data_IF_081375077816
#
_entry.id   IF_081375077816
#
_cell.length_a   1.000
_cell.length_b   1.000
_cell.length_c   1.000
_cell.angle_alpha   90.00
_cell.angle_beta   90.00
_cell.angle_gamma   90.00
#
_symmetry.space_group_name_H-M   'P 1'
#
loop_
_entity.id
_entity.type
_entity.pdbx_description
1 polymer ?
#
# COMPACT_ATOMS: atom_id res chain seq x y z
N UNK A 1 -10.30 24.76 26.02
CA UNK A 1 -11.37 24.07 24.76
C UNK A 1 -11.04 23.50 23.83
N UNK A 2 -10.27 22.71 22.70
CA UNK A 2 -9.56 23.11 21.37
C UNK A 2 -11.21 22.45 20.97
N UNK A 3 -11.40 23.81 20.52
CA UNK A 3 -12.53 23.60 18.85
C UNK A 3 -12.65 22.52 17.81
N UNK A 4 -13.36 21.67 18.20
CA UNK A 4 -13.69 20.57 17.34
C UNK A 4 -14.14 21.09 15.56
N UNK A 5 -13.96 20.69 15.09
CA UNK A 5 -14.54 20.70 13.53
C UNK A 5 -15.58 20.98 13.19
N UNK A 6 -15.87 21.87 12.48
CA UNK A 6 -17.66 21.86 12.42
C UNK A 6 -18.37 21.09 11.78
N UNK A 7 -19.09 20.53 11.51
CA UNK A 7 -20.20 20.00 10.90
C UNK A 7 -20.09 20.12 9.28
N UNK A 8 -20.06 21.89 8.84
CA UNK A 8 -19.60 22.26 7.35
C UNK A 8 -18.35 21.66 6.93
N UNK A 9 -17.37 22.10 8.06
CA UNK A 9 -15.86 21.12 7.26
C UNK A 9 -15.73 19.94 7.39
N UNK A 10 -16.63 18.91 8.30
CA UNK A 10 -16.55 17.87 8.12
C UNK A 10 -17.17 17.44 6.94
N UNK A 11 -17.92 17.71 5.89
CA UNK A 11 -19.30 17.61 4.58
C UNK A 11 -18.02 17.96 3.89
N UNK A 12 -17.01 19.37 4.08
CA UNK A 12 -16.16 20.11 2.48
C UNK A 12 -15.23 18.13 2.54
N UNK A 13 -14.54 18.09 4.18
CA UNK A 13 -13.21 17.31 3.57
C UNK A 13 -14.08 16.22 3.08
N UNK A 14 -15.26 15.29 3.17
CA UNK A 14 -15.40 14.24 2.53
C UNK A 14 -16.03 14.33 1.30
N UNK A 15 -16.69 15.21 1.30
CA UNK A 15 -16.43 16.03 -0.48
C UNK A 15 -15.52 15.81 -1.47
N UNK A 16 -14.44 16.87 -0.62
CA UNK A 16 -13.47 16.91 -1.26
C UNK A 16 -12.51 15.07 -1.34
N UNK A 17 -12.59 14.46 -0.63
CA UNK A 17 -11.86 13.22 -0.82
C UNK A 17 -12.93 12.47 -2.07
N UNK A 18 -13.95 12.32 -1.47
CA UNK A 18 -15.08 11.20 -2.26
C UNK A 18 -14.76 11.93 -4.30
N UNK A 19 -14.68 13.41 -4.47
CA UNK A 19 -14.86 13.67 -5.23
C UNK A 19 -13.43 14.09 -5.97
N UNK A 20 -12.34 13.75 -5.26
CA UNK A 20 -10.50 13.73 -6.01
C UNK A 20 -11.10 11.73 -6.87
N UNK A 21 -11.45 11.12 -6.05
CA UNK A 21 -11.46 9.82 -6.38
C UNK A 21 -12.05 9.71 -7.84
N UNK A 22 -13.64 10.43 -8.09
CA UNK A 22 -14.61 10.29 -8.89
C UNK A 22 -13.60 11.22 -9.93
N UNK A 23 -12.85 11.99 -9.80
CA UNK A 23 -12.04 13.04 -10.65
C UNK A 23 -11.15 12.12 -11.29
N UNK A 24 -10.05 11.42 -10.66
CA UNK A 24 -8.89 10.44 -10.83
C UNK A 24 -9.84 9.10 -11.72
N UNK A 25 -10.56 8.68 -11.39
CA UNK A 25 -11.50 7.77 -11.81
C UNK A 25 -12.15 8.32 -13.48
N UNK A 26 -12.62 9.56 -13.51
CA UNK A 26 -12.90 10.14 -15.06
C UNK A 26 -11.37 10.31 -15.93
N UNK A 27 -10.45 10.35 -15.31
CA UNK A 27 -9.03 10.83 -16.17
C UNK A 27 -8.43 9.39 -16.18
N UNK A 28 -8.38 8.23 -15.09
CA UNK A 28 -7.82 7.51 -15.57
C UNK A 28 -8.69 6.72 -17.14
N UNK A 29 -9.38 7.06 -17.36
CA UNK A 29 -10.69 6.03 -18.37
C UNK A 29 -10.68 6.67 -19.33
N UNK A 30 -9.84 7.72 -19.72
CA UNK A 30 -9.37 8.61 -20.89
C UNK A 30 -9.02 7.58 -21.83
N UNK A 31 -9.50 7.53 -23.29
CA UNK A 31 -9.22 6.66 -24.48
C UNK A 31 -8.44 7.00 -25.30
N UNK A 32 -7.98 8.45 -25.56
CA UNK A 32 -7.44 8.62 -26.35
C UNK A 32 -5.95 9.94 -25.36
N UNK A 33 -6.19 10.38 -24.22
CA UNK A 33 -5.16 11.32 -24.30
C UNK A 33 -4.00 10.17 -22.80
N UNK A 34 -3.12 10.09 -23.08
CA UNK A 34 -1.58 8.88 -22.12
C UNK A 34 -1.38 9.82 -20.88
N UNK A 35 -1.49 11.61 -21.03
CA UNK A 35 -1.31 12.43 -20.20
C UNK A 35 -2.03 12.07 -19.13
N UNK A 36 -3.50 12.15 -19.67
CA UNK A 36 -4.62 12.39 -18.67
C UNK A 36 -4.75 11.05 -18.29
N UNK A 37 -4.24 9.76 -18.70
CA UNK A 37 -4.50 8.60 -17.79
C UNK A 37 -3.28 8.60 -17.07
N UNK A 38 -2.18 9.22 -17.05
CA UNK A 38 -1.00 9.30 -15.83
C UNK A 38 -1.31 9.92 -15.24
N UNK A 39 -1.97 11.00 -15.52
CA UNK A 39 -2.14 11.86 -14.39
C UNK A 39 -3.57 11.43 -13.34
N UNK A 40 -4.31 10.97 -13.85
CA UNK A 40 -5.57 10.44 -13.23
C UNK A 40 -5.37 8.66 -12.40
N UNK A 41 -3.90 8.08 -12.81
CA UNK A 41 -3.24 7.10 -12.31
C UNK A 41 -2.28 7.56 -11.09
N UNK A 42 -1.67 8.47 -11.40
CA UNK A 42 -1.47 9.19 -10.06
C UNK A 42 -2.08 9.72 -8.81
N UNK A 43 -3.31 10.54 -9.12
CA UNK A 43 -4.45 10.86 -8.95
C UNK A 43 -5.28 9.78 -7.60
N UNK A 44 -5.63 8.75 -8.40
CA UNK A 44 -6.11 7.65 -7.56
C UNK A 44 -5.43 7.48 -6.51
N UNK A 45 -4.17 7.55 -6.51
CA UNK A 45 -3.03 7.01 -5.25
C UNK A 45 -3.41 8.27 -4.54
N UNK A 46 -3.49 9.16 -4.85
CA UNK A 46 -3.86 10.42 -3.14
C UNK A 46 -4.68 10.33 -3.13
N UNK A 47 -6.43 9.73 -3.94
CA UNK A 47 -7.29 10.05 -3.57
C UNK A 47 -7.44 8.88 -2.71
N UNK A 48 -7.11 7.38 -2.74
CA UNK A 48 -6.38 6.07 -2.17
C UNK A 48 -6.23 6.42 -0.86
N UNK A 49 -4.98 7.79 -0.44
CA UNK A 49 -4.49 7.40 0.73
C UNK A 49 -5.26 8.97 1.40
N UNK A 50 -6.16 9.73 0.97
CA UNK A 50 -6.49 10.41 1.81
C UNK A 50 -7.99 10.03 1.69
N UNK A 51 -8.47 8.78 1.18
CA UNK A 51 -9.65 7.91 1.72
C UNK A 51 -9.57 7.03 3.29
N UNK A 52 -7.82 7.32 3.82
CA UNK A 52 -7.80 6.42 5.22
C UNK A 52 -8.11 7.63 6.31
N UNK A 53 -8.62 9.15 5.92
CA UNK A 53 -8.86 10.22 6.35
C UNK A 53 -10.53 10.52 6.53
N UNK A 54 -11.32 9.72 5.70
CA UNK A 54 -12.27 9.73 5.79
C UNK A 54 -13.61 9.33 7.30
N UNK A 55 -12.92 7.93 8.09
CA UNK A 55 -13.35 7.99 9.24
C UNK A 55 -12.88 9.33 10.45
N UNK A 56 -11.88 10.26 9.89
CA UNK A 56 -11.52 11.23 10.90
C UNK A 56 -12.19 12.77 10.35
N UNK A 57 -13.07 12.23 9.28
CA UNK A 57 -13.87 13.58 8.77
C UNK A 57 -15.60 13.90 9.60
N UNK A 58 -15.39 13.69 10.70
CA UNK A 58 -16.06 13.88 11.60
C UNK A 58 -16.05 14.98 12.49
N UNK A 59 -17.39 15.86 12.81
CA UNK A 59 -17.83 16.74 14.13
C UNK A 59 -17.18 16.54 15.14
N UNK A 60 -16.79 17.74 15.66
CA UNK A 60 -16.15 17.67 16.73
C UNK A 60 -14.93 16.96 17.29
N UNK A 61 -14.05 16.20 15.95
CA UNK A 61 -13.03 15.61 15.44
C UNK A 61 -12.09 16.77 15.52
N UNK A 62 -10.58 16.76 16.27
CA UNK A 62 -9.63 17.73 16.13
C UNK A 62 -9.16 17.98 14.89
N UNK A 63 -8.75 19.45 14.59
CA UNK A 63 -8.09 19.40 12.83
C UNK A 63 -6.96 19.02 12.92
N UNK A 64 -5.86 19.05 14.30
CA UNK A 64 -4.69 17.78 14.77
C UNK A 64 -4.90 16.79 14.34
N UNK A 65 -6.08 16.24 15.10
CA UNK A 65 -5.99 14.02 14.53
C UNK A 65 -5.96 14.00 13.40
N UNK A 66 -6.57 15.01 12.09
CA UNK A 66 -6.90 14.71 10.48
C UNK A 66 -5.45 14.91 10.08
N UNK A 67 -4.43 15.81 10.69
CA UNK A 67 -3.48 16.12 10.23
C UNK A 67 -2.23 15.15 10.37
N UNK A 68 -2.90 14.70 11.71
CA UNK A 68 -1.93 13.78 12.25
C UNK A 68 -1.83 12.41 11.41
N UNK A 69 -3.08 11.55 11.41
CA UNK A 69 -3.61 10.11 10.35
C UNK A 69 -3.25 11.01 9.16
N UNK A 70 -3.28 11.99 8.36
CA UNK A 70 -3.11 12.53 7.29
C UNK A 70 -1.11 11.80 7.04
N UNK A 71 -0.52 11.72 8.11
CA UNK A 71 1.07 12.37 8.28
C UNK A 71 1.30 10.72 8.37
N UNK A 72 0.67 9.88 9.46
CA UNK A 72 0.94 8.69 9.52
C UNK A 72 0.59 7.56 8.00
N UNK A 73 -0.35 8.09 7.53
CA UNK A 73 -0.47 7.63 6.29
C UNK A 73 0.40 7.43 4.94
N UNK A 74 0.65 9.05 4.91
CA UNK A 74 1.85 9.44 3.84
C UNK A 74 3.46 8.51 4.49
N UNK A 75 3.59 8.77 6.05
CA UNK A 75 4.85 7.89 6.55
C UNK A 75 4.68 5.92 5.94
N UNK A 76 3.85 5.05 6.35
CA UNK A 76 3.62 4.29 6.00
C UNK A 76 3.46 3.90 4.87
N UNK A 77 2.94 4.74 3.60
CA UNK A 77 3.02 5.07 2.15
C UNK A 77 4.63 5.09 2.16
N UNK A 78 5.16 5.68 1.80
CA UNK A 78 6.50 6.11 1.98
C UNK A 78 7.64 5.42 1.76
N UNK A 79 7.48 4.18 3.91
CA UNK A 79 8.60 3.34 4.24
C UNK A 79 7.66 1.85 3.00
N UNK A 80 6.64 1.95 2.71
CA UNK A 80 6.28 0.57 1.77
C UNK A 80 6.92 0.90 0.13
N UNK A 81 6.80 2.03 -0.01
CA UNK A 81 7.38 1.83 -1.28
C UNK A 81 8.67 2.25 -1.55
N UNK A 82 9.32 2.62 -0.34
CA UNK A 82 10.94 2.35 -0.62
C UNK A 82 11.59 1.25 -0.07
N UNK A 83 10.56 0.00 1.01
CA UNK A 83 11.13 -1.11 0.90
C UNK A 83 10.77 -2.05 -0.50
N UNK A 84 10.01 -1.49 -1.03
CA UNK A 84 9.63 -2.07 -2.23
C UNK A 84 10.34 -1.69 -3.46
N UNK A 85 10.46 -0.50 -3.75
CA UNK A 85 11.91 -0.19 -4.44
C UNK A 85 12.78 -0.74 -4.20
N UNK A 86 13.80 -0.45 -2.78
CA UNK A 86 14.78 -1.13 -2.56
C UNK A 86 15.15 -2.84 -3.02
N UNK A 87 13.58 -3.45 -2.41
CA UNK A 87 13.67 -4.62 -2.50
C UNK A 87 13.37 -5.48 -4.22
N UNK A 88 13.19 -4.42 -5.19
CA UNK A 88 13.15 -4.96 -6.87
C UNK A 88 14.75 -4.26 -6.60
N UNK A 89 15.10 -3.51 -6.55
CA UNK A 89 15.99 -2.85 -7.23
C UNK A 89 17.54 -4.33 -6.15
N UNK A 90 17.39 -5.06 -5.38
CA UNK A 90 18.01 -6.07 -4.69
C UNK A 90 17.92 -7.51 -5.94
N UNK A 91 16.62 -6.99 -6.10
CA UNK A 91 16.25 -8.40 -7.07
C UNK A 91 16.98 -8.77 -8.12
N UNK A 92 16.92 -6.99 -8.87
CA UNK A 92 17.58 -6.60 -9.86
C UNK A 92 19.09 -7.18 -9.95
N UNK A 93 19.78 -6.65 -8.87
CA UNK A 93 21.15 -6.33 -8.61
C UNK A 93 21.39 -8.18 -8.94
N UNK A 94 20.98 -8.84 -8.00
CA UNK A 94 21.33 -10.19 -7.38
C UNK A 94 21.01 -11.47 -7.98
N UNK A 95 19.77 -11.16 -9.01
CA UNK A 95 19.10 -12.44 -9.67
C UNK A 95 19.21 -12.09 -11.03
N UNK A 96 18.44 -11.07 -11.57
CA UNK A 96 18.92 -10.36 -12.81
C UNK A 96 20.67 -10.69 -13.75
N UNK A 97 21.59 -10.08 -12.55
CA UNK A 97 23.11 -10.23 -13.02
C UNK A 97 23.63 -11.50 -12.20
N UNK A 98 23.57 -12.43 -13.41
CA UNK A 98 24.69 -13.64 -12.69
C UNK A 98 25.75 -13.41 -12.33
N UNK A 99 26.25 -13.63 -11.17
CA UNK A 99 27.42 -13.33 -10.09
C UNK A 99 28.57 -14.48 -10.87
N UNK A 100 29.69 -14.04 -11.24
CA UNK A 100 30.87 -14.84 -11.79
C UNK A 100 30.83 -16.24 -11.18
N UNK A 101 30.98 -17.25 -11.85
CA UNK A 101 31.18 -18.42 -11.26
C UNK A 101 32.58 -18.77 -10.58
N UNK A 102 33.74 -18.21 -10.70
CA UNK A 102 34.71 -17.84 -10.11
C UNK A 102 34.42 -17.32 -8.82
N UNK A 103 33.84 -16.92 -8.48
CA UNK A 103 33.77 -16.01 -7.05
C UNK A 103 33.02 -16.92 -6.49
N UNK A 104 33.84 -16.84 -4.71
CA UNK A 104 33.01 -17.52 -3.89
C UNK A 104 31.05 -17.53 -3.95
N UNK A 105 30.81 -15.97 -4.35
CA UNK A 105 29.53 -15.73 -4.15
C UNK A 105 28.61 -16.21 -5.48
N UNK A 106 29.13 -16.30 -6.57
CA UNK A 106 28.95 -16.89 -7.41
C UNK A 106 28.48 -18.87 -7.50
N UNK A 107 29.28 -19.05 -6.78
CA UNK A 107 29.67 -20.73 -6.17
C UNK A 107 28.42 -21.26 -5.38
N UNK A 108 27.89 -20.03 -4.98
CA UNK A 108 26.94 -20.08 -3.60
C UNK A 108 25.68 -19.95 -4.39
N UNK A 109 25.40 -19.36 -4.96
CA UNK A 109 24.20 -18.54 -6.20
C UNK A 109 24.10 -20.07 -7.18
N UNK A 110 25.11 -20.81 -7.87
CA UNK A 110 24.96 -21.83 -9.00
C UNK A 110 24.47 -22.90 -7.60
N UNK A 111 24.74 -23.10 -6.11
CA UNK A 111 24.82 -24.43 -5.53
C UNK A 111 23.00 -24.09 -4.72
N UNK A 112 22.60 -22.80 -4.98
CA UNK A 112 21.34 -22.50 -4.08
C UNK A 112 20.14 -23.65 -5.25
N UNK A 113 19.62 -24.21 -3.55
CA UNK A 113 18.57 -24.74 -4.22
C UNK A 113 17.32 -24.01 -4.83
N UNK A 114 16.30 -24.36 -5.67
CA UNK A 114 15.00 -24.02 -5.81
C UNK A 114 14.48 -23.43 -4.50
N UNK A 115 13.30 -22.22 -4.69
CA UNK A 115 12.92 -21.48 -4.08
C UNK A 115 12.08 -22.70 -2.97
N UNK A 116 11.08 -23.50 -4.12
CA UNK A 116 10.22 -24.17 -2.77
C UNK A 116 10.86 -25.23 -2.59
N UNK A 117 11.78 -25.60 -2.87
CA UNK A 117 12.73 -26.39 -1.59
C UNK A 117 13.42 -25.93 -0.46
N UNK A 118 13.47 -24.48 -0.44
CA UNK A 118 13.58 -23.64 0.91
C UNK A 118 12.43 -24.17 1.86
N UNK A 119 12.97 -24.37 3.26
CA UNK A 119 12.12 -24.61 4.45
C UNK A 119 11.17 -22.91 4.69
N UNK A 120 11.74 -21.76 4.45
CA UNK A 120 11.43 -20.47 4.49
C UNK A 120 9.90 -20.27 4.00
N UNK A 121 9.98 -20.24 2.67
CA UNK A 121 8.96 -20.69 2.04
C UNK A 121 7.49 -21.40 2.66
N UNK A 122 7.94 -22.74 3.06
CA UNK A 122 7.03 -23.48 3.41
C UNK A 122 6.35 -23.18 4.88
N UNK A 123 7.39 -22.65 5.26
CA UNK A 123 7.39 -21.51 6.69
C UNK A 123 5.85 -20.43 6.50
N UNK A 124 6.31 -19.55 6.10
CA UNK A 124 5.56 -18.57 5.62
C UNK A 124 4.23 -18.65 5.15
N UNK A 125 4.20 -19.83 4.08
CA UNK A 125 2.70 -20.57 3.45
C UNK A 125 1.87 -21.05 4.68
N UNK A 126 2.85 -21.67 5.27
CA UNK A 126 2.11 -22.70 6.54
C UNK A 126 1.17 -21.92 7.60
N UNK A 127 2.07 -20.39 8.14
CA UNK A 127 1.51 -19.26 9.03
C UNK A 127 0.32 -18.80 7.88
N UNK A 128 0.56 -18.13 6.98
CA UNK A 128 -0.60 -17.45 6.09
C UNK A 128 -1.87 -18.49 6.38
N UNK A 129 -1.55 -19.83 5.95
CA UNK A 129 -2.90 -20.48 5.89
C UNK A 129 -3.35 -20.87 7.29
N UNK A 130 -2.73 -21.36 8.03
CA UNK A 130 -2.99 -20.87 10.08
C UNK A 130 -3.88 -19.45 10.03
N UNK A 131 -3.22 -18.62 9.81
CA UNK A 131 -3.85 -17.00 9.72
C UNK A 131 -5.12 -17.22 9.22
N UNK A 132 -5.73 -17.64 7.65
CA UNK A 132 -6.68 -17.53 6.84
C UNK A 132 -7.67 -19.04 7.26
N UNK A 133 -7.46 -19.64 8.15
CA UNK A 133 -8.12 -20.81 8.99
C UNK A 133 -8.99 -20.28 9.75
N UNK A 134 -7.99 -19.53 10.55
CA UNK A 134 -8.73 -18.80 11.79
C UNK A 134 -9.49 -18.23 11.67
N UNK A 135 -9.07 -17.33 10.27
CA UNK A 135 -10.56 -15.70 10.40
C UNK A 135 -11.59 -16.85 9.86
N UNK A 136 -11.51 -17.90 8.96
CA UNK A 136 -12.33 -18.33 8.29
C UNK A 136 -13.34 -18.45 9.00
N UNK A 137 -12.63 -19.50 10.48
CA UNK A 137 -13.65 -20.08 10.89
C UNK A 137 -14.01 -18.71 12.73
N UNK A 138 -13.19 -17.93 12.82
CA UNK A 138 -14.01 -16.85 13.20
C UNK A 138 -15.51 -15.61 13.14
N UNK A 139 -14.71 -16.10 11.86
CA UNK A 139 -16.29 -15.69 10.66
C UNK A 139 -17.80 -16.16 10.63
N UNK A 140 -16.90 -17.46 10.18
CA UNK A 140 -18.42 -18.26 10.13
C UNK A 140 -19.08 -18.75 11.95
N UNK A 141 -18.06 -18.72 12.38
CA UNK A 141 -18.91 -18.22 14.25
C UNK A 141 -19.89 -17.05 14.65
N UNK A 142 -19.45 -15.94 13.98
CA UNK A 142 -20.86 -14.50 13.95
C UNK A 142 -21.84 -15.02 13.49
N UNK A 143 -22.84 -15.23 14.77
CA UNK A 143 -24.53 -15.76 14.32
C UNK A 143 -25.25 -14.72 13.42
#
# INVERSE_FOLDING_TARGET
MRQGMTASSALRLEIIIIGLGLLALSLIFQPFHLTLFAVGSALVVLAALLNNLLPLAAPGVSARSVVTGGLIVALIFFVVVLVAIAAAHFYGAFFLKQPDSATYSGKSYYAATPFYLTSFYWVVAAIASALALTIACLVARRP
#
